data_IF_530756083793
#
_entry.id   IF_530756083793
#
_cell.length_a   1.000
_cell.length_b   1.000
_cell.length_c   1.000
_cell.angle_alpha   90.00
_cell.angle_beta   90.00
_cell.angle_gamma   90.00
#
_symmetry.space_group_name_H-M   'P 1'
#
loop_
_entity.id
_entity.type
_entity.pdbx_description
1 polymer ?
#
# COMPACT_ATOMS: atom_id res chain seq x y z
N UNK A 1 -25.95 8.45 1.90
CA UNK A 1 -25.03 9.08 0.73
C UNK A 1 -23.78 8.28 0.67
N UNK A 2 -23.61 8.59 -0.71
CA UNK A 2 -22.10 8.31 -1.28
C UNK A 2 -20.96 8.30 -1.17
N UNK A 3 -20.21 8.54 -0.09
CA UNK A 3 -18.59 9.49 0.27
C UNK A 3 -17.47 8.78 -0.92
N UNK A 4 -17.96 7.63 -1.63
CA UNK A 4 -17.18 7.56 -2.60
C UNK A 4 -16.59 8.82 -3.52
N UNK A 5 -17.78 9.00 -4.25
CA UNK A 5 -18.69 9.78 -5.35
C UNK A 5 -17.99 10.93 -5.04
N UNK A 6 -17.54 11.44 -3.63
CA UNK A 6 -17.54 12.88 -2.99
C UNK A 6 -15.12 13.06 -3.40
N UNK A 7 -14.94 11.92 -2.44
CA UNK A 7 -13.94 11.85 -1.80
C UNK A 7 -12.40 11.37 -3.10
N UNK A 8 -13.35 11.03 -3.95
CA UNK A 8 -12.75 10.35 -5.29
C UNK A 8 -12.52 10.89 -6.89
N UNK A 9 -13.40 12.23 -6.21
CA UNK A 9 -13.78 13.23 -7.20
C UNK A 9 -12.65 14.88 -7.31
N UNK A 10 -12.70 14.91 -8.41
CA UNK A 10 -11.86 16.80 -8.55
C UNK A 10 -12.81 17.19 -7.02
N UNK A 11 -11.94 18.60 -6.58
CA UNK A 11 -12.37 19.24 -5.78
C UNK A 11 -13.80 20.29 -5.71
N UNK A 12 -14.57 19.97 -5.35
CA UNK A 12 -16.08 20.74 -5.08
C UNK A 12 -16.58 21.10 -3.74
N UNK A 13 -16.64 22.16 -3.70
CA UNK A 13 -16.91 23.32 -2.71
C UNK A 13 -18.32 22.38 -2.02
N UNK A 14 -19.47 22.48 -2.61
CA UNK A 14 -20.81 22.41 -2.29
C UNK A 14 -20.38 20.64 -1.94
N UNK A 15 -20.38 20.01 -2.46
CA UNK A 15 -20.20 18.06 -2.11
C UNK A 15 -19.24 18.20 -0.79
N UNK A 16 -18.00 18.88 -0.93
CA UNK A 16 -17.45 18.61 0.60
C UNK A 16 -18.38 19.20 1.87
N UNK A 17 -19.12 20.39 1.45
CA UNK A 17 -20.12 21.08 2.45
C UNK A 17 -21.06 19.73 2.70
N UNK A 18 -21.54 19.38 1.75
CA UNK A 18 -23.35 18.26 2.16
C UNK A 18 -22.23 17.08 2.73
N UNK A 19 -21.07 16.38 2.54
CA UNK A 19 -20.48 15.53 3.21
C UNK A 19 -20.22 15.94 4.52
N UNK A 20 -19.77 16.75 5.02
CA UNK A 20 -19.49 17.69 6.34
C UNK A 20 -20.56 17.81 6.91
N UNK A 21 -22.15 18.29 6.38
CA UNK A 21 -23.53 18.15 7.10
C UNK A 21 -24.02 16.65 7.43
N UNK A 22 -23.66 15.62 6.28
CA UNK A 22 -24.33 14.19 6.39
C UNK A 22 -23.37 13.80 7.67
N UNK A 23 -22.07 13.85 8.41
CA UNK A 23 -21.56 13.49 8.85
C UNK A 23 -21.84 14.11 9.95
N UNK A 24 -21.77 15.63 10.46
CA UNK A 24 -21.93 16.47 11.49
C UNK A 24 -23.25 16.66 11.90
N UNK A 25 -23.98 17.27 11.03
CA UNK A 25 -25.96 17.21 11.02
C UNK A 25 -25.52 18.62 11.75
N UNK A 26 -26.51 18.83 12.53
CA UNK A 26 -26.25 20.26 12.91
C UNK A 26 -25.35 21.27 13.90
N UNK A 27 -24.39 20.26 13.84
CA UNK A 27 -23.09 20.34 14.68
C UNK A 27 -22.24 20.89 13.33
N UNK A 28 -22.31 21.60 12.23
CA UNK A 28 -21.73 22.02 11.09
C UNK A 28 -22.24 23.33 10.92
N UNK A 29 -21.50 24.43 11.14
CA UNK A 29 -22.12 25.56 10.35
C UNK A 29 -20.80 26.08 9.23
N UNK A 30 -21.77 26.43 8.49
CA UNK A 30 -20.71 27.09 7.25
C UNK A 30 -20.92 28.93 7.22
N UNK A 31 -20.39 29.49 6.58
CA UNK A 31 -20.52 31.31 6.38
C UNK A 31 -20.90 30.98 5.11
N UNK A 32 -22.39 31.98 5.21
CA UNK A 32 -22.75 32.39 3.69
C UNK A 32 -22.06 33.31 3.20
N UNK A 33 -21.56 33.76 3.40
CA UNK A 33 -19.82 34.36 2.82
C UNK A 33 -18.49 34.07 3.82
N UNK A 34 -17.79 32.96 2.97
CA UNK A 34 -16.41 32.75 3.39
C UNK A 34 -15.60 33.64 3.71
N UNK A 35 -14.92 33.80 4.77
CA UNK A 35 -14.11 35.02 5.18
C UNK A 35 -12.62 34.61 4.86
N UNK A 36 -12.00 35.45 4.36
CA UNK A 36 -10.24 35.34 3.33
C UNK A 36 -9.45 35.57 4.66
N UNK A 37 -8.52 34.46 4.97
CA UNK A 37 -7.52 34.54 4.93
C UNK A 37 -6.02 34.61 4.89
N UNK A 38 -5.62 34.97 5.31
CA UNK A 38 -3.95 35.45 5.02
C UNK A 38 -3.37 34.32 5.21
N UNK A 39 -2.51 34.15 3.84
CA UNK A 39 -1.65 33.19 3.72
C UNK A 39 -0.53 33.51 2.77
N UNK A 40 0.79 33.10 3.01
CA UNK A 40 1.94 33.61 1.69
C UNK A 40 1.18 33.24 0.32
N UNK A 41 1.09 34.19 -0.48
CA UNK A 41 1.29 33.87 -1.59
C UNK A 41 2.12 32.51 -2.22
N UNK A 42 2.83 32.89 -1.62
CA UNK A 42 3.86 31.70 -2.55
C UNK A 42 3.63 30.35 -1.91
N UNK A 43 2.49 30.04 -1.03
CA UNK A 43 2.15 28.37 -1.14
C UNK A 43 0.05 28.46 -1.71
N UNK A 44 -0.36 29.54 -1.26
CA UNK A 44 -1.80 29.77 -1.65
C UNK A 44 -2.25 31.23 -2.24
N UNK A 45 -2.96 30.62 -3.49
CA UNK A 45 -3.63 32.04 -4.67
C UNK A 45 -4.72 32.38 -3.20
N UNK A 46 -5.12 31.15 -2.67
CA UNK A 46 -6.73 32.16 -1.76
C UNK A 46 -6.67 30.96 -0.70
N UNK A 47 -7.30 31.52 0.37
CA UNK A 47 -8.03 30.52 2.03
C UNK A 47 -8.78 31.37 2.02
N UNK A 48 -9.92 30.23 2.01
CA UNK A 48 -11.07 30.42 2.57
C UNK A 48 -11.27 30.08 4.32
N UNK A 49 -11.86 30.70 4.71
CA UNK A 49 -12.65 30.12 6.33
C UNK A 49 -13.84 29.79 5.85
N UNK A 50 -14.25 28.44 5.45
CA UNK A 50 -15.73 28.08 5.62
C UNK A 50 -16.77 28.40 6.51
N UNK A 51 -16.37 27.66 7.85
CA UNK A 51 -17.26 27.84 9.22
C UNK A 51 -16.31 27.17 9.91
N UNK A 52 -17.07 26.32 10.75
CA UNK A 52 -16.42 25.28 11.99
C UNK A 52 -17.59 23.84 12.15
N UNK A 53 -16.89 23.58 12.83
CA UNK A 53 -17.39 22.07 13.92
C UNK A 53 -17.74 22.40 15.49
N UNK A 54 -18.86 22.27 15.80
CA UNK A 54 -18.37 22.58 17.06
C UNK A 54 -19.18 21.01 17.90
N UNK A 55 -18.09 20.48 18.30
CA UNK A 55 -18.05 18.83 18.82
C UNK A 55 -18.84 18.51 19.76
N UNK A 56 -18.71 17.42 20.33
CA UNK A 56 -20.17 16.91 21.48
C UNK A 56 -19.38 17.16 22.38
N UNK A 57 -17.98 17.23 22.94
CA UNK A 57 -17.06 17.90 24.37
C UNK A 57 -17.52 19.94 24.24
N UNK A 58 -18.02 20.31 23.27
CA UNK A 58 -17.92 21.49 23.48
C UNK A 58 -16.69 22.53 22.61
N UNK A 59 -16.08 21.85 22.30
CA UNK A 59 -14.83 22.09 21.43
C UNK A 59 -14.72 22.19 19.94
N UNK A 60 -14.48 23.32 19.50
CA UNK A 60 -14.58 23.73 17.91
C UNK A 60 -13.43 23.36 16.80
N UNK A 61 -13.74 23.01 15.66
CA UNK A 61 -12.87 22.72 14.61
C UNK A 61 -12.94 23.76 13.07
N UNK A 62 -12.24 24.27 13.08
CA UNK A 62 -12.22 25.30 12.14
C UNK A 62 -12.53 24.22 10.29
N UNK A 63 -13.06 25.19 9.72
CA UNK A 63 -13.00 24.63 7.83
C UNK A 63 -12.25 25.37 7.36
N UNK A 64 -11.19 25.12 6.37
CA UNK A 64 -10.84 26.08 5.55
C UNK A 64 -10.82 25.15 4.04
N UNK A 65 -11.17 25.86 2.87
CA UNK A 65 -10.96 25.94 1.75
C UNK A 65 -9.43 26.77 1.17
N UNK A 66 -8.49 25.96 0.80
CA UNK A 66 -7.58 26.79 0.13
C UNK A 66 -6.81 26.53 -0.86
N UNK A 67 -7.03 27.15 -2.52
CA UNK A 67 -6.53 27.28 -3.48
C UNK A 67 -4.78 27.30 -3.60
N UNK A 68 -4.11 26.35 -3.31
CA UNK A 68 -2.99 26.18 -3.70
C UNK A 68 -1.99 26.88 -4.68
N UNK A 69 -0.98 27.56 -4.97
CA UNK A 69 -0.26 28.65 -5.56
C UNK A 69 0.54 27.41 -7.21
N UNK A 70 0.31 27.44 -8.17
CA UNK A 70 0.63 26.48 -9.02
C UNK A 70 2.27 25.95 -8.97
N UNK A 71 3.38 26.48 -8.42
CA UNK A 71 4.30 25.87 -8.06
C UNK A 71 4.21 25.02 -6.63
N UNK A 72 3.41 25.04 -6.30
CA UNK A 72 3.38 24.04 -5.17
C UNK A 72 2.79 22.52 -5.36
N UNK A 73 3.91 21.41 -5.07
CA UNK A 73 3.52 19.73 -5.13
C UNK A 73 2.57 19.72 -4.05
N UNK A 74 1.18 19.44 -4.56
CA UNK A 74 0.16 18.77 -3.19
C UNK A 74 0.59 17.85 -2.71
N UNK A 75 1.70 17.06 -3.57
CA UNK A 75 1.63 15.78 -2.94
C UNK A 75 3.20 15.69 -2.09
N UNK A 76 4.04 16.32 -1.75
CA UNK A 76 5.72 16.39 -1.54
C UNK A 76 5.19 17.57 -0.35
N UNK A 77 4.68 18.93 -0.96
CA UNK A 77 4.78 20.29 0.30
C UNK A 77 4.05 19.96 1.50
N UNK A 78 4.45 19.20 2.32
CA UNK A 78 2.70 18.44 3.40
C UNK A 78 3.07 19.64 4.61
N UNK A 79 4.25 19.89 5.00
CA UNK A 79 4.59 20.90 6.28
C UNK A 79 4.01 22.36 5.81
N UNK A 80 4.67 22.96 4.74
CA UNK A 80 4.32 23.71 4.21
C UNK A 80 3.19 24.17 4.14
N UNK A 81 2.10 23.31 3.56
CA UNK A 81 0.22 23.41 3.49
C UNK A 81 -0.45 23.61 4.88
N UNK A 82 0.50 22.73 5.60
CA UNK A 82 -0.28 22.19 7.23
C UNK A 82 -0.28 23.06 7.99
N UNK A 83 0.98 23.77 7.96
CA UNK A 83 1.23 25.18 8.69
C UNK A 83 1.32 26.17 8.74
N UNK A 84 0.21 26.46 6.87
CA UNK A 84 0.14 27.50 6.35
C UNK A 84 -1.48 28.56 7.62
N UNK A 85 -2.16 28.00 8.14
CA UNK A 85 -3.17 28.21 8.60
C UNK A 85 -2.91 27.93 10.11
N UNK A 86 -2.08 27.60 10.65
CA UNK A 86 -1.81 27.29 12.08
C UNK A 86 -2.06 28.70 12.95
N UNK A 87 -1.46 29.75 12.45
CA UNK A 87 -2.03 31.11 13.44
C UNK A 87 -3.15 31.61 13.39
N UNK A 88 -4.10 30.73 12.62
CA UNK A 88 -5.75 31.65 12.72
C UNK A 88 -6.76 30.67 12.94
N UNK A 89 -6.20 29.16 13.31
CA UNK A 89 -7.58 28.15 13.73
C UNK A 89 -6.92 28.52 15.63
N UNK A 90 -5.66 28.66 15.81
CA UNK A 90 -5.10 28.18 16.89
C UNK A 90 -5.60 29.04 18.22
N UNK A 91 -6.49 30.24 17.98
CA UNK A 91 -6.87 31.37 18.75
C UNK A 91 -8.19 31.08 19.12
N UNK A 92 -8.71 30.30 18.20
CA UNK A 92 -10.54 30.44 18.75
C UNK A 92 -10.90 28.61 18.22
N UNK A 93 -10.06 27.95 18.14
CA UNK A 93 -10.70 26.39 17.62
C UNK A 93 -9.70 25.23 18.48
N UNK A 94 -10.26 24.44 18.89
CA UNK A 94 -8.96 23.15 19.28
C UNK A 94 -8.17 22.67 17.55
N UNK A 95 -8.83 22.79 16.90
CA UNK A 95 -8.23 22.38 15.37
C UNK A 95 -8.92 22.69 14.16
N UNK A 96 -9.01 22.36 12.57
CA UNK A 96 -9.29 22.63 11.65
C UNK A 96 -8.91 21.39 11.01
N UNK A 97 -9.79 21.29 9.58
CA UNK A 97 -9.99 21.10 8.56
C UNK A 97 -9.76 21.30 7.26
N UNK A 98 -8.83 21.27 6.48
CA UNK A 98 -8.18 22.30 5.48
C UNK A 98 -8.42 21.10 4.14
N UNK A 99 -8.63 22.09 3.57
CA UNK A 99 -9.19 20.89 1.88
C UNK A 99 -8.20 21.55 0.75
N UNK A 100 -7.05 21.65 0.98
CA UNK A 100 -6.20 22.32 -0.33
C UNK A 100 -6.11 21.20 -1.46
N UNK A 101 -6.56 22.38 -2.82
CA UNK A 101 -6.36 22.02 -3.81
C UNK A 101 -5.92 22.75 -5.37
N UNK A 102 -6.05 22.74 -6.33
CA UNK A 102 -6.05 23.09 -7.10
C UNK A 102 -6.28 23.46 -8.44
N UNK A 103 -7.22 24.17 -9.42
CA UNK A 103 -8.34 23.96 -10.10
C UNK A 103 -7.70 23.18 -11.19
N UNK A 104 -6.56 22.80 -11.72
CA UNK A 104 -6.25 22.31 -12.69
C UNK A 104 -5.80 20.54 -12.41
N UNK A 105 -6.03 20.53 -11.24
CA UNK A 105 -5.59 19.28 -10.77
C UNK A 105 -6.70 18.60 -10.11
N UNK A 106 -6.99 17.20 -10.20
CA UNK A 106 -8.07 16.00 -9.40
C UNK A 106 -7.77 15.82 -8.14
N UNK A 107 -6.30 16.22 -8.04
CA UNK A 107 -5.63 16.03 -6.69
C UNK A 107 -6.26 17.23 -6.06
N UNK A 108 -6.78 16.47 -4.51
CA UNK A 108 -6.76 17.05 -3.25
C UNK A 108 -5.91 16.69 -2.28
N UNK A 109 -5.93 17.38 -1.01
CA UNK A 109 -5.12 17.37 0.12
C UNK A 109 -5.93 17.54 1.70
N UNK A 110 -6.45 16.42 1.54
CA UNK A 110 -7.24 16.56 3.26
C UNK A 110 -6.39 17.17 4.07
N UNK A 111 -6.50 18.04 5.16
CA UNK A 111 -5.70 17.54 6.54
C UNK A 111 -6.61 17.95 7.56
N UNK A 112 -6.47 17.05 8.67
CA UNK A 112 -6.67 16.99 9.85
C UNK A 112 -5.31 17.44 10.77
N UNK A 113 -5.60 19.02 11.69
CA UNK A 113 -4.61 19.65 12.42
C UNK A 113 -5.65 20.06 13.88
N UNK A 114 -4.75 19.54 15.13
CA UNK A 114 -5.37 19.94 15.95
C UNK A 114 -4.36 19.69 17.11
N UNK A 115 -4.34 21.02 18.24
CA UNK A 115 -3.69 21.42 19.33
C UNK A 115 -4.66 21.37 20.65
N UNK A 116 -4.64 20.54 22.01
CA UNK A 116 -5.11 20.74 23.22
C UNK A 116 -3.73 20.48 24.11
N UNK A 117 -4.15 21.11 25.35
CA UNK A 117 -3.44 20.21 26.79
C UNK A 117 -4.09 19.73 26.91
N UNK A 118 -3.24 18.65 27.35
CA UNK A 118 -3.65 17.74 28.34
C UNK A 118 -2.63 17.26 29.28
N UNK A 119 -3.18 15.81 29.76
CA UNK A 119 -2.14 14.96 30.96
C UNK A 119 -1.81 14.03 29.93
N UNK A 120 -0.28 13.69 29.85
CA UNK A 120 0.38 12.88 28.94
C UNK A 120 -0.19 11.48 30.02
N UNK A 121 0.66 10.18 29.58
CA UNK A 121 1.00 8.81 30.38
C UNK A 121 1.37 8.96 31.33
N UNK A 122 2.26 9.58 31.79
CA UNK A 122 2.96 9.99 33.07
C UNK A 122 2.03 11.01 34.29
N UNK A 123 1.25 11.67 33.84
CA UNK A 123 0.16 12.48 34.82
C UNK A 123 0.78 13.60 34.33
N UNK A 124 1.86 14.42 33.27
CA UNK A 124 2.42 15.56 33.15
C UNK A 124 1.65 16.23 32.06
N UNK A 125 1.22 17.62 32.78
CA UNK A 125 0.28 18.80 31.84
C UNK A 125 1.12 19.09 30.57
N UNK A 126 0.75 18.55 29.10
CA UNK A 126 1.88 18.94 28.31
C UNK A 126 0.65 19.40 27.02
N UNK A 127 1.28 19.81 25.90
CA UNK A 127 0.35 20.55 24.97
C UNK A 127 0.63 19.00 24.27
N UNK A 128 -0.67 18.66 23.59
CA UNK A 128 -1.09 17.62 22.86
C UNK A 128 -1.42 17.90 21.40
N UNK A 129 -0.07 17.89 20.43
CA UNK A 129 -0.40 17.79 19.19
C UNK A 129 -0.36 16.99 17.92
N UNK A 130 -1.31 17.14 17.15
CA UNK A 130 -1.30 15.89 16.28
C UNK A 130 0.12 15.89 15.42
N UNK A 131 0.13 14.74 15.15
CA UNK A 131 1.96 14.85 14.10
C UNK A 131 1.68 15.77 12.74
N UNK A 132 2.89 16.77 12.52
CA UNK A 132 2.67 17.39 11.31
C UNK A 132 2.60 16.41 10.03
N UNK A 133 2.91 15.43 10.05
CA UNK A 133 2.83 14.29 8.75
C UNK A 133 2.09 13.19 8.42
N UNK A 134 1.36 13.00 9.54
CA UNK A 134 0.63 11.57 9.86
C UNK A 134 -1.00 12.10 10.22
N UNK A 135 -1.78 13.22 9.74
CA UNK A 135 -3.48 13.29 10.07
C UNK A 135 -3.80 13.88 8.19
N UNK A 136 -3.08 13.61 7.08
CA UNK A 136 -3.62 13.94 6.33
C UNK A 136 -3.12 13.01 4.93
N UNK A 137 -4.69 13.08 4.52
CA UNK A 137 -5.20 12.19 3.09
C UNK A 137 -4.77 12.95 2.09
N UNK A 138 -4.46 12.08 0.85
CA UNK A 138 -4.41 12.69 -0.50
C UNK A 138 -5.46 12.16 -1.52
N UNK A 139 -6.58 12.75 -1.52
CA UNK A 139 -7.80 12.29 -2.42
C UNK A 139 -8.17 13.01 -3.94
N UNK A 140 -8.98 12.23 -4.52
CA UNK A 140 -9.55 12.55 -5.98
C UNK A 140 -9.53 11.30 -6.87
N UNK A 141 -9.45 11.75 -8.11
CA UNK A 141 -9.78 10.74 -8.85
C UNK A 141 -8.70 9.83 -9.33
N UNK A 142 -8.74 8.68 -9.51
CA UNK A 142 -7.80 7.05 -9.81
C UNK A 142 -7.06 7.20 -8.00
N UNK A 143 -7.33 7.74 -7.23
CA UNK A 143 -6.72 6.97 -5.83
C UNK A 143 -7.42 6.29 -5.46
N UNK A 144 -6.96 5.34 -4.71
CA UNK A 144 -7.76 4.26 -3.72
C UNK A 144 -8.75 4.97 -2.32
N UNK A 145 -8.96 5.73 -2.61
CA UNK A 145 -9.45 6.70 -1.51
C UNK A 145 -10.20 5.66 -0.02
N UNK A 146 -10.33 4.27 -0.34
CA UNK A 146 -11.42 3.26 0.81
C UNK A 146 -11.31 3.64 2.08
N UNK A 147 -9.56 3.72 2.53
CA UNK A 147 -9.10 4.40 3.96
C UNK A 147 -10.08 5.98 4.39
N UNK A 148 -10.10 6.83 3.50
CA UNK A 148 -10.51 7.99 3.97
C UNK A 148 -12.38 8.08 4.30
N UNK A 149 -12.40 7.47 3.13
CA UNK A 149 -13.95 6.90 2.83
C UNK A 149 -15.13 5.92 4.29
N UNK A 150 -14.00 4.89 5.08
CA UNK A 150 -14.05 4.62 5.97
C UNK A 150 -13.88 5.32 6.78
N UNK A 151 -13.03 6.11 6.95
CA UNK A 151 -13.01 6.91 8.59
C UNK A 151 -13.92 8.02 8.82
N UNK A 152 -14.01 8.82 7.20
CA UNK A 152 -15.50 9.57 7.39
C UNK A 152 -16.88 8.95 7.75
N UNK A 153 -17.27 7.64 7.08
CA UNK A 153 -18.15 6.41 7.99
C UNK A 153 -17.91 6.33 9.32
N UNK A 154 -16.81 6.18 9.62
CA UNK A 154 -16.88 6.01 11.19
C UNK A 154 -17.20 7.09 12.25
N UNK A 155 -16.78 8.22 11.76
CA UNK A 155 -16.94 9.60 12.30
C UNK A 155 -18.05 10.07 12.29
N UNK A 156 -18.81 9.48 11.15
CA UNK A 156 -20.34 9.98 11.44
C UNK A 156 -21.13 8.93 12.28
N UNK A 157 -20.96 7.73 12.59
CA UNK A 157 -21.55 6.79 13.93
C UNK A 157 -20.75 6.91 15.04
N UNK A 158 -19.88 7.96 15.40
CA UNK A 158 -19.14 8.52 16.70
C UNK A 158 -19.91 9.33 17.56
N UNK A 159 -19.41 9.60 18.73
CA UNK A 159 -19.89 10.69 19.37
C UNK A 159 -20.06 12.00 18.97
N UNK A 160 -19.08 11.97 18.06
CA UNK A 160 -18.35 13.30 17.29
C UNK A 160 -17.41 14.21 18.34
N UNK A 161 -16.66 13.62 19.60
CA UNK A 161 -15.80 14.53 20.64
C UNK A 161 -14.70 14.80 19.68
N UNK A 162 -13.57 15.49 20.14
CA UNK A 162 -12.47 15.91 19.62
C UNK A 162 -11.42 14.33 19.30
N UNK A 163 -11.18 13.25 20.66
CA UNK A 163 -11.01 12.13 20.76
C UNK A 163 -11.35 11.27 19.17
N UNK A 164 -12.69 11.39 19.13
CA UNK A 164 -13.09 10.60 17.81
C UNK A 164 -12.47 10.80 16.67
N UNK A 165 -12.33 12.09 15.93
CA UNK A 165 -11.83 12.86 15.36
C UNK A 165 -10.23 12.58 14.95
N UNK A 166 -9.46 12.70 16.42
CA UNK A 166 -8.28 12.43 16.45
C UNK A 166 -7.68 10.94 16.01
N UNK A 167 -8.81 9.73 16.42
CA UNK A 167 -8.64 8.73 16.15
C UNK A 167 -8.71 8.15 14.65
N UNK A 168 -9.91 8.79 14.36
CA UNK A 168 -10.16 8.22 12.83
C UNK A 168 -9.42 8.73 12.10
N UNK A 169 -8.35 9.63 12.07
CA UNK A 169 -7.83 10.37 10.97
C UNK A 169 -6.27 10.09 11.64
N UNK A 170 -5.90 9.26 12.75
CA UNK A 170 -4.63 8.99 13.46
C UNK A 170 -3.80 7.54 12.62
N UNK A 171 -2.53 7.88 12.52
CA UNK A 171 -1.69 6.66 11.61
C UNK A 171 -1.41 5.56 12.08
N UNK A 172 -1.90 5.73 13.84
CA UNK A 172 -2.14 4.67 14.06
C UNK A 172 -3.00 3.94 14.60
N UNK A 173 -3.99 4.51 14.00
CA UNK A 173 -5.29 3.41 13.79
C UNK A 173 -5.10 2.61 12.56
N UNK A 174 -4.87 3.59 11.06
CA UNK A 174 -4.39 3.02 10.01
C UNK A 174 -3.10 1.84 10.12
N UNK A 175 -2.15 2.01 10.72
CA UNK A 175 -1.43 1.34 10.51
C UNK A 175 -1.85 -0.16 11.56
N UNK A 176 -2.71 0.13 12.76
CA UNK A 176 -3.91 -1.11 13.27
C UNK A 176 -4.27 -2.19 12.22
N UNK A 177 -4.99 -1.17 11.57
CA UNK A 177 -6.05 -1.50 10.64
C UNK A 177 -5.56 -2.49 9.43
N UNK A 178 -4.38 -1.74 8.91
CA UNK A 178 -3.71 -2.40 8.11
C UNK A 178 -3.32 -3.75 8.53
N UNK A 179 -2.58 -4.22 9.83
CA UNK A 179 -1.78 -5.21 9.95
C UNK A 179 -3.01 -6.10 10.72
N UNK A 180 -4.45 -5.73 11.23
CA UNK A 180 -5.68 -6.43 10.91
C UNK A 180 -5.84 -7.09 9.77
N UNK A 181 -5.96 -6.39 8.67
CA UNK A 181 -6.18 -6.63 7.23
C UNK A 181 -5.08 -7.56 6.95
N UNK A 182 -4.05 -7.54 7.03
CA UNK A 182 -2.69 -8.52 6.54
C UNK A 182 -3.05 -9.53 7.69
N UNK A 183 -2.86 -9.41 8.66
CA UNK A 183 -3.43 -11.13 9.70
C UNK A 183 -4.74 -11.68 8.98
N UNK A 184 -5.86 -10.72 8.87
CA UNK A 184 -6.86 -11.84 8.73
C UNK A 184 -6.33 -12.41 6.71
N UNK A 185 -5.74 -11.92 6.22
CA UNK A 185 -5.84 -12.16 5.02
C UNK A 185 -3.98 -13.80 5.18
N UNK A 186 -3.33 -13.33 5.86
CA UNK A 186 -2.54 -14.31 6.34
C UNK A 186 -3.26 -15.58 7.09
N UNK A 187 -4.64 -15.46 7.69
CA UNK A 187 -5.31 -16.33 8.06
C UNK A 187 -5.89 -16.98 6.64
N UNK A 188 -6.59 -16.49 6.18
CA UNK A 188 -7.52 -16.93 4.85
C UNK A 188 -6.31 -17.61 4.18
N UNK A 189 -5.06 -17.35 3.94
CA UNK A 189 -3.80 -17.99 3.06
C UNK A 189 -3.61 -18.69 3.34
N UNK A 190 -3.41 -19.37 4.48
CA UNK A 190 -3.14 -20.77 5.43
C UNK A 190 -3.86 -21.63 5.23
N UNK A 191 -5.37 -21.31 5.17
CA UNK A 191 -6.56 -22.12 5.08
C UNK A 191 -5.75 -23.06 4.48
N UNK A 192 -6.85 -24.66 4.66
CA UNK A 192 -6.75 -25.82 4.08
C UNK A 192 -7.32 -25.61 2.16
N UNK A 193 -8.50 -24.97 2.68
CA UNK A 193 -9.78 -24.35 1.33
C UNK A 193 -9.10 -23.65 0.38
N UNK A 194 -7.81 -22.82 0.71
CA UNK A 194 -7.11 -22.10 -0.32
C UNK A 194 -6.45 -23.16 -1.11
N UNK A 195 -5.75 -24.06 -0.79
CA UNK A 195 -4.91 -25.17 -1.63
C UNK A 195 -3.31 -24.64 -2.09
N UNK A 196 -2.93 -23.83 -1.14
CA UNK A 196 -1.85 -23.03 -0.91
C UNK A 196 -0.71 -24.41 -1.11
N UNK A 197 0.38 -24.18 -1.72
CA UNK A 197 0.96 -25.28 -1.62
C UNK A 197 2.39 -24.29 -1.97
N UNK A 198 3.72 -25.20 -1.24
CA UNK A 198 5.29 -24.70 -1.63
C UNK A 198 5.82 -26.06 -1.28
N UNK A 199 6.52 -26.94 -2.23
CA UNK A 199 7.34 -27.93 -2.41
C UNK A 199 8.05 -27.78 -0.96
N UNK A 200 8.16 -28.89 -0.52
CA UNK A 200 9.35 -29.29 0.31
C UNK A 200 10.56 -30.50 -0.10
N UNK A 201 10.18 -31.45 0.54
CA UNK A 201 11.29 -32.36 -0.17
C UNK A 201 10.24 -32.93 -1.67
N UNK A 202 11.25 -33.14 -2.33
CA UNK A 202 10.60 -33.18 -3.70
C UNK A 202 10.43 -35.12 -4.09
N UNK A 203 10.48 -35.59 -2.85
CA UNK A 203 10.10 -37.04 -2.89
C UNK A 203 9.27 -37.04 -2.00
N UNK A 204 8.37 -36.50 -1.01
CA UNK A 204 7.67 -36.47 -0.15
C UNK A 204 6.32 -35.75 -1.01
N UNK A 205 4.99 -36.89 -0.93
CA UNK A 205 4.67 -35.94 -1.33
C UNK A 205 3.29 -35.10 -0.62
N UNK A 206 3.75 -35.75 1.25
CA UNK A 206 2.60 -35.04 2.30
C UNK A 206 2.74 -33.80 3.19
N UNK A 207 4.43 -33.21 2.48
CA UNK A 207 5.30 -32.15 3.28
C UNK A 207 5.25 -30.65 2.14
N UNK A 208 4.31 -30.37 1.70
CA UNK A 208 4.07 -29.12 0.76
C UNK A 208 3.44 -28.32 1.41
N UNK A 209 2.69 -28.28 2.78
CA UNK A 209 2.30 -27.72 3.48
C UNK A 209 3.11 -27.60 4.94
N UNK A 210 3.82 -28.19 5.44
CA UNK A 210 4.92 -27.80 5.88
C UNK A 210 5.61 -26.71 6.22
N UNK A 211 5.52 -25.83 7.50
CA UNK A 211 6.06 -24.47 7.04
C UNK A 211 5.54 -23.58 5.93
N UNK A 212 4.41 -23.96 5.82
CA UNK A 212 3.10 -22.90 5.33
C UNK A 212 3.48 -21.58 5.55
N UNK A 213 2.91 -21.27 7.13
CA UNK A 213 3.36 -20.19 7.59
C UNK A 213 4.38 -19.33 7.73
N UNK A 214 5.41 -20.19 7.99
CA UNK A 214 6.91 -19.20 7.18
C UNK A 214 6.78 -18.80 6.24
N UNK A 215 6.54 -19.93 5.15
CA UNK A 215 6.76 -19.53 3.55
C UNK A 215 5.87 -18.16 3.07
N UNK A 216 4.59 -18.61 3.49
CA UNK A 216 3.51 -17.05 3.00
C UNK A 216 4.23 -15.82 4.07
N UNK A 217 4.75 -15.61 5.13
CA UNK A 217 5.17 -14.48 5.69
C UNK A 217 6.26 -14.08 5.04
N UNK A 218 6.99 -14.99 4.35
CA UNK A 218 8.50 -14.75 3.30
C UNK A 218 7.67 -13.92 2.12
N UNK A 219 6.64 -14.33 2.06
CA UNK A 219 6.15 -14.31 0.65
C UNK A 219 5.46 -12.57 0.53
N UNK A 220 5.05 -12.49 1.77
CA UNK A 220 3.93 -11.41 2.65
C UNK A 220 4.97 -10.17 2.49
N UNK A 221 6.25 -10.23 2.87
CA UNK A 221 7.52 -9.69 3.40
C UNK A 221 8.04 -9.20 2.03
N UNK A 222 8.13 -10.02 1.01
CA UNK A 222 9.00 -9.17 -0.25
C UNK A 222 7.88 -8.48 -1.35
N UNK A 223 6.10 -8.95 -1.26
CA UNK A 223 5.60 -7.87 -1.65
C UNK A 223 5.58 -7.34 -1.42
N UNK A 224 5.22 -7.05 0.32
CA UNK A 224 5.37 -5.94 0.99
C UNK A 224 6.82 -4.91 0.42
N UNK A 225 7.73 -5.18 0.34
CA UNK A 225 9.02 -4.41 -0.25
C UNK A 225 8.66 -4.08 -1.35
N UNK A 226 8.34 -5.44 -2.41
CA UNK A 226 7.72 -4.99 -4.11
C UNK A 226 6.91 -3.89 -3.62
N UNK A 227 6.18 -3.79 -3.01
CA UNK A 227 4.66 -2.71 -3.34
C UNK A 227 5.60 -0.96 -2.82
N UNK A 228 6.03 -0.98 -1.94
CA UNK A 228 7.17 -0.25 -1.50
C UNK A 228 7.72 0.39 -2.36
N UNK A 229 8.81 -0.42 -3.53
CA UNK A 229 9.59 0.05 -4.40
C UNK A 229 8.71 0.50 -5.66
N UNK A 230 7.28 -0.09 -5.57
CA UNK A 230 6.40 0.39 -6.68
C UNK A 230 6.07 1.86 -6.15
N UNK A 231 5.46 2.19 -5.23
CA UNK A 231 5.76 3.52 -5.23
C UNK A 231 6.69 4.54 -5.26
N UNK A 232 7.84 4.42 -5.22
CA UNK A 232 9.02 4.50 -5.93
C UNK A 232 9.68 4.59 -7.23
N UNK A 233 8.12 4.17 -8.22
CA UNK A 233 7.93 4.15 -9.77
C UNK A 233 9.62 3.31 -9.90
N UNK A 234 9.96 2.20 -9.25
CA UNK A 234 10.76 1.48 -9.41
C UNK A 234 10.92 0.22 -10.09
N UNK A 235 9.16 -0.17 -9.77
CA UNK A 235 8.55 -1.18 -10.58
C UNK A 235 7.07 -0.95 -11.27
N UNK A 236 6.94 -1.33 -12.73
CA UNK A 236 6.07 -0.67 -13.44
C UNK A 236 4.49 -1.09 -12.58
N UNK A 237 4.06 0.11 -12.64
CA UNK A 237 2.65 -0.44 -11.99
C UNK A 237 1.92 -0.91 -12.95
N UNK A 238 1.89 -1.82 -14.36
CA UNK A 238 1.50 -2.98 -15.07
C UNK A 238 1.14 -4.07 -14.57
N UNK A 239 2.65 -4.34 -14.17
CA UNK A 239 2.38 -5.96 -13.69
C UNK A 239 1.81 -6.05 -12.20
N UNK A 240 0.79 -5.30 -11.66
CA UNK A 240 -0.29 -5.24 -11.23
C UNK A 240 -1.82 -5.29 -11.51
N UNK A 241 -1.83 -4.39 -12.89
CA UNK A 241 -3.20 -4.29 -13.38
C UNK A 241 -3.47 -5.50 -13.86
N UNK A 242 -5.38 -5.96 -13.80
CA UNK A 242 -5.60 -6.75 -14.48
C UNK A 242 -5.54 -6.72 -15.70
N UNK A 243 -6.02 -5.92 -16.32
CA UNK A 243 -6.51 -5.58 -18.16
C UNK A 243 -5.23 -5.89 -18.81
N UNK A 244 -3.76 -5.34 -18.05
CA UNK A 244 -2.29 -5.74 -18.91
C UNK A 244 -1.88 -6.93 -18.55
N UNK A 245 -2.35 -7.35 -17.38
CA UNK A 245 -1.86 -9.07 -17.29
C UNK A 245 -2.56 -10.02 -18.23
N UNK A 246 -3.59 -9.76 -18.56
CA UNK A 246 -4.36 -10.85 -18.93
C UNK A 246 -4.65 -10.52 -20.45
N UNK A 247 -3.34 -9.98 -20.90
CA UNK A 247 -2.95 -9.61 -22.58
C UNK A 247 -1.65 -10.34 -22.47
N UNK A 248 -0.73 -10.52 -21.27
CA UNK A 248 0.48 -11.00 -20.87
C UNK A 248 0.93 -12.48 -20.76
N UNK A 249 -0.51 -12.90 -19.68
CA UNK A 249 -0.50 -14.61 -19.41
C UNK A 249 -1.24 -15.44 -19.98
N UNK A 250 -1.25 -16.27 -20.30
CA UNK A 250 -2.39 -17.48 -20.47
C UNK A 250 -2.96 -17.87 -19.16
N UNK A 251 -4.54 -17.88 -20.20
CA UNK A 251 -5.28 -18.09 -19.19
C UNK A 251 -5.02 -17.92 -17.77
N UNK A 252 -4.92 -16.26 -17.97
CA UNK A 252 -5.08 -15.75 -16.72
C UNK A 252 -6.52 -15.27 -15.99
N UNK A 253 -7.01 -15.96 -15.08
CA UNK A 253 -8.16 -15.33 -14.53
C UNK A 253 -7.39 -14.90 -12.90
N UNK A 254 -7.97 -13.58 -12.30
CA UNK A 254 -7.69 -13.05 -11.22
C UNK A 254 -8.62 -13.63 -10.26
N UNK A 255 -9.70 -14.06 -10.36
CA UNK A 255 -10.46 -14.81 -9.02
C UNK A 255 -10.45 -16.06 -9.07
N UNK A 256 -9.16 -17.19 -10.11
CA UNK A 256 -9.22 -18.21 -9.59
C UNK A 256 -8.91 -18.83 -8.06
N UNK A 257 -9.35 -19.78 -7.58
CA UNK A 257 -9.34 -20.42 -6.23
C UNK A 257 -7.86 -21.09 -6.64
N UNK A 258 -7.77 -22.02 -8.17
CA UNK A 258 -7.09 -23.09 -7.82
C UNK A 258 -5.72 -22.53 -8.99
N UNK A 259 -5.23 -21.77 -10.21
CA UNK A 259 -4.66 -21.20 -10.62
C UNK A 259 -3.80 -20.17 -9.80
N UNK A 260 -2.15 -20.25 -10.11
CA UNK A 260 -1.71 -19.43 -9.01
C UNK A 260 -0.38 -18.77 -10.31
N UNK A 261 -0.71 -18.20 -11.90
CA UNK A 261 0.05 -18.16 -13.09
C UNK A 261 0.38 -16.89 -12.09
N UNK A 262 0.02 -15.81 -11.43
CA UNK A 262 0.46 -14.49 -11.48
C UNK A 262 1.40 -14.52 -10.31
N UNK A 263 1.69 -15.42 -9.56
CA UNK A 263 2.51 -15.92 -8.29
C UNK A 263 3.74 -16.42 -9.12
N UNK A 264 3.80 -17.56 -9.84
CA UNK A 264 4.52 -18.11 -10.68
C UNK A 264 5.30 -17.17 -11.69
N UNK A 265 4.56 -16.71 -13.01
CA UNK A 265 5.43 -16.02 -14.02
C UNK A 265 5.38 -14.48 -13.56
N UNK A 266 5.18 -13.58 -12.61
CA UNK A 266 5.21 -12.45 -12.14
C UNK A 266 6.14 -12.43 -10.84
N UNK A 267 5.11 -12.61 -9.97
CA UNK A 267 6.40 -12.21 -8.76
C UNK A 267 7.53 -13.20 -8.49
N UNK A 268 7.37 -14.23 -8.43
CA UNK A 268 8.33 -15.17 -8.57
C UNK A 268 9.92 -14.85 -9.62
N UNK A 269 9.44 -14.33 -10.89
CA UNK A 269 10.34 -13.92 -11.81
C UNK A 269 11.16 -12.30 -11.27
N UNK A 270 9.86 -11.65 -10.74
CA UNK A 270 10.53 -10.32 -10.48
C UNK A 270 11.13 -10.23 -9.13
N UNK A 271 11.09 -11.60 -7.88
CA UNK A 271 11.87 -11.88 -6.73
C UNK A 271 13.67 -12.04 -6.96
N UNK A 272 13.33 -13.28 -7.74
CA UNK A 272 14.63 -14.40 -7.74
C UNK A 272 15.30 -13.74 -9.55
N UNK A 273 14.72 -13.80 -10.43
CA UNK A 273 15.31 -13.22 -11.68
C UNK A 273 15.79 -11.89 -11.94
N UNK A 274 14.74 -11.06 -11.20
CA UNK A 274 15.02 -9.41 -11.14
C UNK A 274 15.80 -8.71 -10.07
N UNK A 275 15.12 -8.87 -8.75
CA UNK A 275 15.43 -8.40 -8.05
C UNK A 275 16.46 -8.51 -6.97
N UNK A 276 17.17 -9.79 -7.32
CA UNK A 276 17.78 -10.74 -6.73
C UNK A 276 19.22 -11.02 -7.84
N UNK A 277 18.95 -10.29 -8.87
CA UNK A 277 20.08 -10.33 -10.25
C UNK A 277 20.42 -9.24 -10.80
N UNK A 278 21.51 -8.61 -10.89
CA UNK A 278 22.14 -7.30 -11.67
C UNK A 278 21.44 -7.16 -13.18
N UNK A 279 21.29 -6.09 -13.58
CA UNK A 279 20.45 -5.81 -15.13
C UNK A 279 21.49 -6.58 -15.96
N UNK A 280 22.81 -6.36 -15.30
CA UNK A 280 24.38 -6.87 -15.97
C UNK A 280 25.02 -6.87 -15.39
N UNK A 281 25.70 -8.04 -15.09
CA UNK A 281 26.80 -8.63 -13.87
C UNK A 281 28.24 -8.62 -14.31
N UNK A 282 29.18 -8.73 -13.41
CA UNK A 282 30.43 -8.41 -13.76
C UNK A 282 30.89 -8.94 -14.79
N UNK A 283 30.98 -10.07 -15.19
CA UNK A 283 30.88 -10.60 -16.21
C UNK A 283 30.65 -9.98 -17.87
N UNK A 284 29.65 -8.92 -17.79
CA UNK A 284 28.56 -8.02 -18.85
C UNK A 284 27.42 -8.94 -19.15
N UNK A 285 27.31 -10.17 -18.53
CA UNK A 285 25.81 -11.15 -18.89
C UNK A 285 25.02 -10.28 -18.17
N UNK A 286 23.40 -10.18 -19.27
CA UNK A 286 22.36 -9.84 -18.74
C UNK A 286 21.02 -10.50 -18.37
N UNK A 287 20.09 -9.95 -17.56
CA UNK A 287 19.55 -10.91 -17.09
C UNK A 287 18.45 -11.75 -18.74
N UNK A 288 18.30 -13.31 -18.64
CA UNK A 288 17.73 -14.17 -19.62
C UNK A 288 16.99 -15.14 -18.61
N UNK A 289 16.34 -16.35 -19.67
CA UNK A 289 15.70 -17.34 -19.46
C UNK A 289 16.58 -18.13 -18.81
N UNK A 290 16.16 -19.34 -18.21
CA UNK A 290 16.60 -20.43 -17.65
C UNK A 290 16.65 -21.64 -18.91
N UNK A 291 17.73 -21.75 -19.72
CA UNK A 291 17.95 -22.90 -20.45
C UNK A 291 18.11 -24.44 -19.95
N UNK A 292 18.05 -25.21 -20.66
CA UNK A 292 17.97 -27.05 -20.38
C UNK A 292 19.58 -27.09 -19.58
N UNK A 293 20.80 -26.17 -20.02
CA UNK A 293 22.11 -26.79 -19.23
C UNK A 293 22.23 -25.57 -18.43
N UNK A 294 21.19 -24.61 -17.83
CA UNK A 294 21.36 -24.01 -16.51
C UNK A 294 20.29 -24.16 -15.47
N UNK A 295 19.69 -25.25 -15.89
CA UNK A 295 18.64 -25.77 -15.04
C UNK A 295 18.46 -25.14 -13.28
N UNK A 296 19.42 -25.26 -12.53
CA UNK A 296 19.48 -24.95 -11.64
C UNK A 296 19.58 -23.62 -10.70
N UNK A 297 20.04 -22.85 -12.23
CA UNK A 297 20.77 -21.22 -11.40
C UNK A 297 19.07 -20.52 -11.32
N UNK A 298 18.93 -20.13 -9.64
CA UNK A 298 17.84 -19.49 -9.31
C UNK A 298 17.36 -18.24 -9.50
N UNK A 299 18.59 -17.71 -10.38
CA UNK A 299 18.47 -16.09 -11.06
C UNK A 299 18.18 -16.00 -12.08
N UNK A 300 17.45 -16.56 -13.00
CA UNK A 300 17.16 -16.64 -14.44
C UNK A 300 15.78 -16.70 -14.65
N UNK A 301 15.26 -16.14 -15.73
CA UNK A 301 13.86 -16.01 -15.61
C UNK A 301 13.04 -17.30 -15.62
N UNK A 302 12.09 -17.86 -15.76
CA UNK A 302 11.07 -19.04 -15.74
C UNK A 302 9.91 -19.08 -16.33
N UNK A 303 9.09 -19.90 -16.39
CA UNK A 303 7.76 -20.46 -16.92
C UNK A 303 7.60 -19.62 -18.36
N UNK A 304 8.43 -19.19 -19.27
CA UNK A 304 7.96 -18.97 -20.62
C UNK A 304 6.94 -19.61 -20.91
N UNK A 305 6.46 -20.60 -20.86
CA UNK A 305 5.32 -21.39 -21.35
C UNK A 305 3.74 -20.79 -20.38
N UNK A 306 4.02 -20.05 -19.49
CA UNK A 306 2.52 -19.33 -19.25
C UNK A 306 2.29 -18.00 -19.92
N UNK A 307 3.38 -17.33 -20.59
CA UNK A 307 3.43 -15.93 -21.18
C UNK A 307 2.72 -16.21 -23.02
N UNK A 308 1.66 -15.60 -23.39
CA UNK A 308 1.27 -15.20 -24.33
C UNK A 308 2.36 -14.61 -25.12
N UNK A 309 3.77 -13.79 -24.57
CA UNK A 309 4.48 -12.83 -25.26
C UNK A 309 5.96 -13.68 -25.58
N UNK A 310 6.88 -12.96 -25.82
CA UNK A 310 7.95 -13.74 -26.20
C UNK A 310 8.53 -13.48 -24.76
N UNK A 311 9.74 -14.32 -24.90
CA UNK A 311 10.86 -14.14 -23.82
C UNK A 311 11.63 -12.73 -23.85
N UNK A 312 11.42 -12.03 -25.04
CA UNK A 312 12.60 -10.65 -25.40
C UNK A 312 11.13 -9.58 -24.55
N UNK A 313 10.45 -9.92 -24.48
CA UNK A 313 9.29 -8.68 -24.00
C UNK A 313 8.69 -9.18 -22.62
N UNK A 314 8.76 -9.95 -22.15
CA UNK A 314 9.30 -10.28 -20.13
C UNK A 314 10.58 -9.59 -20.06
N UNK A 315 11.41 -9.71 -20.84
CA UNK A 315 12.96 -9.77 -20.21
C UNK A 315 12.61 -8.04 -20.22
N UNK A 316 12.19 -7.57 -21.36
CA UNK A 316 11.92 -5.76 -21.50
C UNK A 316 10.98 -5.35 -20.19
N UNK A 317 9.50 -6.43 -19.91
CA UNK A 317 9.32 -6.06 -18.82
C UNK A 317 9.47 -5.34 -17.41
N UNK A 318 10.64 -6.08 -17.30
CA UNK A 318 11.32 -5.96 -15.69
C UNK A 318 12.70 -5.21 -16.17
N UNK A 319 13.22 -4.82 -17.47
CA UNK A 319 14.48 -4.62 -17.17
C UNK A 319 15.35 -3.11 -16.36
N UNK A 320 14.37 -1.96 -16.06
CA UNK A 320 14.63 -0.61 -15.79
C UNK A 320 14.44 -1.04 -13.98
N UNK A 321 14.01 -2.14 -13.88
CA UNK A 321 13.76 -2.60 -12.62
C UNK A 321 15.60 -3.05 -11.58
N UNK A 322 15.87 -2.09 -10.77
CA UNK A 322 17.18 -2.19 -9.98
C UNK A 322 17.17 -3.94 -9.41
N UNK A 323 18.72 -3.71 -9.44
CA UNK A 323 19.22 -5.22 -8.50
C UNK A 323 19.14 -4.13 -6.71
N UNK A 324 18.54 -5.20 -6.15
CA UNK A 324 18.71 -4.98 -4.61
C UNK A 324 18.78 -5.70 -3.75
N UNK A 325 20.72 -6.76 -4.04
CA UNK A 325 20.94 -7.70 -2.71
C UNK A 325 20.54 -7.44 -1.39
N UNK A 326 19.64 -7.77 -0.89
CA UNK A 326 19.63 -7.50 0.19
C UNK A 326 19.00 -9.12 1.50
N UNK A 327 19.41 -10.66 0.62
CA UNK A 327 18.92 -11.81 0.89
C UNK A 327 17.59 -11.65 1.19
N UNK A 328 16.85 -10.71 1.46
CA UNK A 328 15.31 -10.69 1.01
C UNK A 328 14.70 -11.52 -0.02
N UNK A 329 15.31 -11.24 -1.12
CA UNK A 329 14.79 -11.73 -2.65
C UNK A 329 15.48 -13.25 -2.58
N UNK A 330 16.21 -13.41 -2.19
CA UNK A 330 17.47 -15.04 -2.28
C UNK A 330 16.30 -16.03 -2.61
N UNK A 331 16.46 -16.81 -3.42
CA UNK A 331 15.45 -18.16 -3.55
C UNK A 331 16.06 -18.99 -2.69
N UNK A 332 15.57 -19.78 -1.85
CA UNK A 332 15.79 -21.02 -0.61
C UNK A 332 15.74 -22.58 -1.08
N UNK A 333 15.21 -22.27 -2.20
CA UNK A 333 15.23 -23.74 -3.14
C UNK A 333 16.66 -24.29 -3.19
N UNK A 334 17.14 -25.58 -3.04
CA UNK A 334 18.50 -26.35 -2.58
C UNK A 334 18.41 -27.06 -3.19
N UNK A 335 19.69 -27.73 -4.15
CA UNK A 335 19.80 -28.23 -5.02
C UNK A 335 21.46 -29.16 -4.86
N UNK A 336 21.19 -30.35 -4.93
CA UNK A 336 22.15 -31.33 -4.84
C UNK A 336 23.24 -30.50 -5.35
N UNK A 337 23.87 -30.24 -6.98
CA UNK A 337 24.44 -30.02 -7.78
C UNK A 337 25.04 -28.64 -7.14
N UNK A 338 24.51 -27.61 -7.27
CA UNK A 338 24.74 -26.23 -6.86
C UNK A 338 24.87 -25.82 -5.49
N UNK A 339 24.36 -26.62 -4.51
CA UNK A 339 24.29 -26.16 -3.09
C UNK A 339 24.92 -27.40 -2.33
N UNK A 340 25.63 -28.21 -2.93
CA UNK A 340 26.29 -29.17 -2.09
C UNK A 340 25.34 -29.97 -0.85
N UNK A 341 23.93 -29.93 -0.86
CA UNK A 341 22.99 -30.53 0.03
C UNK A 341 22.52 -32.11 -0.16
N UNK A 342 22.66 -32.94 0.63
CA UNK A 342 22.24 -34.50 0.41
C UNK A 342 20.99 -34.23 -0.27
N UNK A 343 19.89 -33.87 -0.03
CA UNK A 343 18.59 -33.86 -0.49
C UNK A 343 18.11 -32.35 -0.97
N UNK A 344 17.59 -32.64 -2.06
CA UNK A 344 17.44 -31.01 -2.50
C UNK A 344 15.53 -30.99 -2.19
N UNK A 345 15.63 -29.67 -1.61
CA UNK A 345 13.75 -29.37 -1.25
C UNK A 345 13.92 -27.67 -1.78
N UNK A 346 12.57 -27.67 -2.57
CA UNK A 346 12.31 -26.42 -3.50
C UNK A 346 11.17 -25.59 -2.75
N UNK A 347 11.56 -24.82 -1.22
CA UNK A 347 10.84 -23.82 -0.69
C UNK A 347 10.15 -22.54 -0.75
N UNK A 348 10.86 -22.76 -2.02
CA UNK A 348 10.27 -20.82 -2.86
C UNK A 348 9.75 -21.89 -4.29
N UNK A 349 9.71 -23.06 -4.47
CA UNK A 349 9.22 -23.99 -5.69
C UNK A 349 9.55 -22.76 -6.80
N UNK A 350 10.41 -22.46 -7.17
CA UNK A 350 10.94 -21.46 -8.07
C UNK A 350 11.31 -22.13 -9.27
N UNK A 351 10.58 -23.18 -9.78
CA UNK A 351 11.74 -24.32 -10.87
C UNK A 351 10.66 -24.81 -12.48
N UNK A 352 11.01 -24.84 -13.12
CA UNK A 352 11.06 -25.55 -14.50
C UNK A 352 10.26 -26.59 -14.38
N UNK A 353 10.32 -27.69 -13.74
CA UNK A 353 9.71 -29.07 -13.50
C UNK A 353 8.53 -28.88 -13.76
N UNK A 354 7.44 -28.68 -14.24
CA UNK A 354 5.81 -29.21 -14.12
C UNK A 354 5.12 -30.55 -13.75
N UNK A 355 6.34 -31.77 -13.77
CA UNK A 355 5.89 -32.83 -12.45
C UNK A 355 4.94 -32.77 -11.80
N UNK A 356 4.39 -33.58 -11.44
CA UNK A 356 3.14 -33.41 -10.54
C UNK A 356 3.01 -34.87 -10.21
N UNK A 357 2.63 -34.70 -8.98
CA UNK A 357 1.92 -36.23 -7.78
C UNK A 357 0.92 -36.57 -8.60
N UNK A 358 0.22 -37.82 -7.80
CA UNK A 358 -0.74 -38.51 -8.57
C UNK A 358 -2.01 -37.57 -8.20
N UNK A 359 -1.77 -36.92 -6.97
CA UNK A 359 -3.25 -36.32 -6.81
C UNK A 359 -3.03 -35.00 -7.84
N UNK A 360 -2.06 -34.42 -8.57
CA UNK A 360 -1.99 -33.20 -9.65
C UNK A 360 -1.29 -32.13 -8.97
N UNK A 361 -1.06 -32.17 -7.34
CA UNK A 361 0.05 -30.99 -6.99
C UNK A 361 1.04 -31.10 -7.74
N UNK A 362 1.81 -30.19 -8.06
CA UNK A 362 3.03 -30.00 -8.70
C UNK A 362 4.53 -30.84 -7.69
N UNK A 363 5.72 -31.04 -8.19
CA UNK A 363 6.32 -31.61 -7.04
C UNK A 363 7.76 -30.32 -6.83
N UNK A 364 7.56 -29.75 -7.65
CA UNK A 364 8.82 -28.77 -7.96
C UNK A 364 8.27 -27.45 -7.99
N UNK A 365 7.04 -26.62 -8.01
CA UNK A 365 6.52 -25.70 -8.42
C UNK A 365 5.62 -24.91 -7.09
N UNK A 366 5.23 -23.65 -6.64
CA UNK A 366 4.90 -23.46 -5.57
C UNK A 366 3.35 -23.02 -6.52
N UNK A 367 2.23 -22.88 -5.72
CA UNK A 367 1.08 -22.97 -5.86
C UNK A 367 0.23 -21.86 -4.87
N UNK A 368 0.09 -20.73 -5.55
CA UNK A 368 -0.40 -19.72 -4.83
C UNK A 368 -1.76 -18.68 -5.78
N UNK A 369 -3.03 -19.25 -5.79
CA UNK A 369 -4.03 -18.88 -6.26
C UNK A 369 -4.15 -17.87 -6.69
N UNK A 370 -4.56 -16.94 -7.73
CA UNK A 370 -4.88 -15.68 -8.37
C UNK A 370 -6.21 -14.49 -6.95
N UNK A 371 -6.83 -15.55 -6.70
CA UNK A 371 -8.09 -15.13 -5.68
C UNK A 371 -7.18 -14.31 -4.99
N UNK A 372 -6.18 -14.88 -4.17
CA UNK A 372 -5.66 -14.11 -2.67
C UNK A 372 -4.65 -13.20 -3.06
N UNK A 373 -4.50 -12.48 -4.14
CA UNK A 373 -4.18 -11.59 -4.74
C UNK A 373 -4.63 -11.00 -5.27
N UNK A 374 -6.05 -10.66 -5.62
CA UNK A 374 -7.35 -9.48 -6.64
C UNK A 374 -8.52 -10.07 -6.02
N UNK A 375 -8.78 -10.57 -5.10
CA UNK A 375 -9.91 -10.23 -4.80
C UNK A 375 -10.29 -8.97 -4.26
N UNK A 376 -11.67 -8.28 -4.32
CA UNK A 376 -11.81 -7.00 -4.46
C UNK A 376 -11.70 -6.24 -3.08
N UNK A 377 -11.96 -7.06 -1.89
CA UNK A 377 -12.00 -6.56 -0.29
C UNK A 377 -10.54 -7.26 -0.10
N UNK A 378 -10.34 -8.24 0.41
CA UNK A 378 -9.76 -9.06 0.76
C UNK A 378 -8.62 -9.38 0.59
N UNK A 379 -8.57 -9.48 -0.93
CA UNK A 379 -7.04 -10.01 -1.76
C UNK A 379 -5.49 -8.98 -1.67
N UNK A 380 -4.39 -9.21 -1.72
CA UNK A 380 -3.26 -8.75 -1.28
C UNK A 380 -2.84 -7.60 -1.32
N UNK A 381 -3.03 -7.71 -2.95
CA UNK A 381 -3.04 -6.40 -3.83
C UNK A 381 -4.15 -5.13 -3.55
N UNK A 382 -5.47 -5.60 -2.94
CA UNK A 382 -6.40 -4.48 -2.89
C UNK A 382 -5.92 -4.38 -1.62
N UNK A 383 -5.67 -5.08 -0.63
CA UNK A 383 -5.29 -4.87 0.75
C UNK A 383 -4.27 -3.41 0.70
N UNK A 384 -2.77 -4.12 0.05
CA UNK A 384 -2.06 -3.05 -0.13
C UNK A 384 -2.19 -1.60 -0.56
N UNK A 385 -3.27 -1.53 -1.84
CA UNK A 385 -3.79 -0.54 -2.32
C UNK A 385 -4.41 0.48 -1.53
N UNK A 386 -4.74 0.21 -0.72
CA UNK A 386 -5.67 1.33 0.33
C UNK A 386 -4.88 1.93 1.23
N UNK A 387 -3.52 1.53 1.46
CA UNK A 387 -2.26 2.22 2.26
C UNK A 387 -1.17 2.75 1.81
N UNK A 388 -0.96 3.73 2.03
CA UNK A 388 0.54 4.59 1.28
C UNK A 388 1.86 4.04 2.03
N UNK A 389 2.67 3.73 1.89
CA UNK A 389 3.72 2.91 2.62
C UNK A 389 4.81 4.09 2.24
N UNK A 390 5.59 4.30 3.80
CA UNK A 390 6.74 5.37 3.68
C UNK A 390 7.54 4.51 4.65
N UNK A 391 8.91 4.83 4.69
CA UNK A 391 10.04 4.46 4.96
C UNK A 391 10.60 5.51 6.26
N UNK A 392 10.57 5.40 7.19
CA UNK A 392 11.50 6.24 8.10
C UNK A 392 12.26 5.56 8.67
N UNK A 393 14.14 6.23 9.09
CA UNK A 393 14.66 6.03 9.95
C UNK A 393 14.59 5.85 11.51
N UNK A 394 14.27 5.34 12.19
CA UNK A 394 14.03 5.16 13.99
C UNK A 394 15.59 5.50 14.36
N UNK A 395 15.73 6.81 14.65
CA UNK A 395 16.90 7.14 15.74
C UNK A 395 16.78 6.59 17.00
N UNK A 396 16.77 5.17 17.22
CA UNK A 396 17.17 4.09 18.13
C UNK A 396 18.38 3.61 18.02
N UNK A 397 19.17 3.35 19.03
CA UNK A 397 20.45 2.73 18.49
C UNK A 397 20.80 1.33 18.00
N UNK A 398 19.80 0.65 17.68
CA UNK A 398 19.27 -0.14 15.87
C UNK A 398 18.86 0.01 15.06
N UNK A 399 19.73 0.37 14.20
CA UNK A 399 19.18 0.27 12.81
C UNK A 399 18.61 -0.39 11.85
N UNK A 400 16.92 -0.47 12.42
CA UNK A 400 16.00 -1.10 12.19
C UNK A 400 15.07 -0.45 10.96
N UNK A 401 15.19 -0.90 9.69
CA UNK A 401 13.96 -0.09 8.87
C UNK A 401 12.69 -0.76 9.69
N UNK A 402 11.56 0.18 9.26
CA UNK A 402 10.37 0.01 10.05
C UNK A 402 9.27 0.78 8.54
N UNK A 403 8.59 -0.20 7.95
CA UNK A 403 7.82 0.48 7.30
C UNK A 403 6.55 0.85 7.77
N UNK A 404 6.28 1.99 7.69
CA UNK A 404 5.10 2.97 8.52
C UNK A 404 4.44 3.63 7.72
N UNK A 405 2.97 3.16 7.23
CA UNK A 405 2.06 3.82 7.07
C UNK A 405 1.67 4.89 7.10
N UNK A 406 1.39 6.09 5.90
CA UNK A 406 0.94 7.27 5.93
C UNK A 406 -0.70 6.92 5.96
N UNK A 407 -1.40 8.17 6.15
CA UNK A 407 -2.82 8.54 5.49
C UNK A 407 -2.58 9.11 4.13
#
# INVERSE_FOLDING_TARGET
MNYKEIIESKYNRESWQQLLHDIFLNKVTFHNSPGKVHVSSHLAKEALNLGYIKLSDGLTIAIYEVELSDNVDIKRNRRGIRDMLITDWRDNHAGAFMLCYRRNESILRFSYVSETWGFNKQGEYEKISTDTKRYTYLLGEGRGCHTAIKQFGKLKESKQALTDITDAFSVETLTKQFYKDLFEWYQWAIDDSTHVTFPNNITTEDDDRDDVEKKIIRMITRIMFVWFIKQKELVPNRIFDIEYLSTILKEFDPYSTTVGNYYNAILQNLFFATLNRAIEDENGNTRKFATSAKRDIKTLYRYAEMFSISEQEVINLFSEIPFLNGGLFECLDKTRYIDGVEQCYDFDGFSRNDARFADGRYKHRAVVPNILFFELEKGLLSILSRYNFTIRRTHLKNSRWRLILNS
#
